data_IF_541820079040
#
_entry.id   IF_541820079040
#
_cell.length_a   1.000
_cell.length_b   1.000
_cell.length_c   1.000
_cell.angle_alpha   90.00
_cell.angle_beta   90.00
_cell.angle_gamma   90.00
#
_symmetry.space_group_name_H-M   'P 1'
#
loop_
_entity.id
_entity.type
_entity.pdbx_description
1 polymer ?
#
# COMPACT_ATOMS: atom_id res chain seq x y z
N UNK A 1 2.95 -20.74 13.81
CA UNK A 1 1.52 -20.49 13.47
C UNK A 1 1.27 -19.17 12.80
N UNK A 2 0.82 -18.96 11.66
CA UNK A 2 0.50 -17.64 10.75
C UNK A 2 -0.91 -17.55 11.78
N UNK A 3 -0.95 -16.36 11.87
CA UNK A 3 -2.15 -15.60 12.54
C UNK A 3 -2.24 -14.40 11.28
N UNK A 4 -3.72 -13.90 11.27
CA UNK A 4 -4.09 -13.01 10.89
C UNK A 4 -3.94 -11.80 11.32
N UNK A 5 -3.75 -10.67 10.72
CA UNK A 5 -3.38 -9.85 11.03
C UNK A 5 -4.03 -8.42 10.90
N UNK A 6 -5.33 -8.42 11.66
CA UNK A 6 -6.22 -7.42 11.40
C UNK A 6 -5.70 -6.36 10.69
N UNK A 7 -4.72 -5.49 11.79
CA UNK A 7 -4.54 -4.33 11.30
C UNK A 7 -4.05 -3.89 9.74
N UNK A 8 -2.89 -5.37 9.40
CA UNK A 8 -2.42 -5.42 8.45
C UNK A 8 -3.49 -5.93 6.85
N UNK A 9 -4.02 -6.53 7.22
CA UNK A 9 -5.82 -6.15 6.39
C UNK A 9 -6.42 -5.29 5.88
N UNK A 10 -6.28 -4.36 7.21
CA UNK A 10 -7.15 -3.14 7.02
C UNK A 10 -5.85 -2.09 6.18
N UNK A 11 -4.90 -1.97 6.52
CA UNK A 11 -4.15 -1.48 5.56
C UNK A 11 -3.86 -1.46 4.34
N UNK A 12 -3.77 -3.04 3.80
CA UNK A 12 -3.63 -3.38 2.99
C UNK A 12 -4.88 -2.95 1.99
N UNK A 13 -5.99 -2.81 2.88
CA UNK A 13 -7.81 -2.62 2.00
C UNK A 13 -7.41 -1.33 1.55
N UNK A 14 -6.80 -0.29 2.43
CA UNK A 14 -6.80 0.80 2.66
C UNK A 14 -6.00 1.45 1.50
N UNK A 15 -5.18 0.50 1.19
CA UNK A 15 -4.13 1.15 -0.35
C UNK A 15 -4.79 0.90 -0.98
N UNK A 16 -5.19 -0.64 -1.42
CA UNK A 16 -5.85 -1.58 -2.65
C UNK A 16 -7.64 -0.19 -2.79
N UNK A 17 -7.61 0.47 -1.98
CA UNK A 17 -9.41 1.21 -2.46
C UNK A 17 -8.65 2.40 -2.63
N UNK A 18 -7.85 3.35 -2.14
CA UNK A 18 -7.02 4.21 -2.92
C UNK A 18 -6.54 3.90 -4.19
N UNK A 19 -5.83 2.86 -4.55
CA UNK A 19 -5.24 2.51 -5.85
C UNK A 19 -6.26 2.73 -7.26
N UNK A 20 -7.64 2.07 -6.54
CA UNK A 20 -8.76 1.26 -7.46
C UNK A 20 -9.64 3.51 -7.27
N UNK A 21 -9.40 3.99 -6.50
CA UNK A 21 -10.38 5.23 -6.38
C UNK A 21 -9.12 6.12 -7.68
N UNK A 22 -7.72 6.24 -7.56
CA UNK A 22 -7.15 6.39 -8.34
C UNK A 22 -6.88 6.16 -9.94
N UNK A 23 -7.94 4.63 -9.65
CA UNK A 23 -7.94 4.15 -11.47
C UNK A 23 -6.07 3.88 -12.19
N UNK A 24 -5.68 3.26 -11.10
CA UNK A 24 -4.09 2.69 -11.03
C UNK A 24 -3.76 1.19 -11.21
N UNK A 25 -2.69 0.92 -11.70
CA UNK A 25 -2.37 -0.55 -11.83
C UNK A 25 -1.59 -0.85 -11.05
N UNK A 26 -1.11 -2.11 -10.73
CA UNK A 26 -0.41 -2.03 -9.48
C UNK A 26 1.37 -1.41 -10.21
N UNK A 27 0.88 -2.09 -11.62
CA UNK A 27 2.02 -1.62 -12.04
C UNK A 27 2.22 -0.24 -12.44
N UNK A 28 0.87 0.55 -12.94
CA UNK A 28 1.57 2.20 -13.27
C UNK A 28 1.66 2.92 -11.55
N UNK A 29 1.41 2.28 -10.32
CA UNK A 29 1.12 3.14 -9.30
C UNK A 29 3.23 3.03 -8.80
N UNK A 30 3.40 1.90 -8.84
CA UNK A 30 5.19 1.13 -8.74
C UNK A 30 5.67 2.26 -9.54
N UNK A 31 5.46 2.39 -10.93
CA UNK A 31 6.57 2.40 -11.81
C UNK A 31 7.16 3.62 -11.61
N UNK A 32 6.79 5.04 -11.40
CA UNK A 32 7.66 6.05 -10.84
C UNK A 32 7.90 5.95 -9.44
N UNK A 33 7.74 5.07 -8.45
CA UNK A 33 7.96 5.19 -7.29
C UNK A 33 9.00 4.18 -6.57
N UNK A 34 9.74 3.53 -7.76
CA UNK A 34 10.79 2.97 -7.04
C UNK A 34 10.00 1.55 -6.15
N UNK A 35 8.75 0.98 -6.61
CA UNK A 35 8.17 0.27 -5.80
C UNK A 35 7.81 -1.17 -6.66
N UNK A 36 7.75 -2.44 -6.03
CA UNK A 36 7.77 -3.31 -6.72
C UNK A 36 6.09 -4.13 -6.77
N UNK A 37 6.04 -4.59 -7.95
CA UNK A 37 4.22 -4.91 -7.92
C UNK A 37 3.87 -6.02 -7.47
N UNK A 38 5.23 -7.29 -7.11
CA UNK A 38 4.07 -8.01 -6.53
C UNK A 38 4.82 -7.88 -4.86
N UNK A 39 5.66 -6.64 -4.29
CA UNK A 39 5.44 -6.25 -2.76
C UNK A 39 4.33 -5.36 -2.35
N UNK A 40 3.69 -4.51 -3.43
CA UNK A 40 2.61 -4.15 -3.06
C UNK A 40 1.46 -5.09 -3.28
N UNK A 41 1.52 -5.72 -3.96
CA UNK A 41 0.31 -6.93 -4.13
C UNK A 41 -0.16 -7.67 -3.11
N UNK A 42 1.41 -7.98 -2.44
CA UNK A 42 1.15 -8.77 -0.81
C UNK A 42 0.87 -7.34 0.20
N UNK A 43 1.27 -6.56 -0.39
CA UNK A 43 0.84 -5.31 1.25
C UNK A 43 -0.94 -5.28 0.98
N UNK A 44 -1.23 -5.13 0.06
CA UNK A 44 -2.98 -4.95 -0.77
C UNK A 44 -3.51 -5.83 0.12
N UNK A 45 -3.08 -7.24 0.26
CA UNK A 45 -3.38 -8.40 0.32
C UNK A 45 -3.22 -8.66 1.88
N UNK A 46 -2.78 -7.98 2.62
CA UNK A 46 -2.51 -8.10 4.47
C UNK A 46 -1.24 -9.16 4.49
N UNK A 47 -0.37 -9.46 3.62
CA UNK A 47 0.22 -10.73 3.92
C UNK A 47 1.40 -10.29 4.81
N UNK A 48 2.27 -8.97 3.94
CA UNK A 48 2.98 -8.68 4.57
C UNK A 48 3.24 -7.20 5.04
N UNK A 49 4.13 -6.93 6.35
CA UNK A 49 3.93 -5.24 6.62
C UNK A 49 5.20 -4.73 6.29
N UNK A 50 4.31 -3.88 5.65
CA UNK A 50 5.50 -2.82 4.66
C UNK A 50 6.13 -1.98 5.91
N UNK A 51 7.33 -1.85 5.57
CA UNK A 51 8.52 -0.89 6.12
C UNK A 51 8.34 0.55 6.16
N UNK A 52 8.57 1.22 6.53
CA UNK A 52 8.20 2.62 6.83
C UNK A 52 8.79 3.53 5.43
N UNK A 53 9.58 2.93 4.99
CA UNK A 53 10.08 3.91 3.62
C UNK A 53 9.50 3.31 2.50
N UNK A 54 8.77 2.01 2.48
CA UNK A 54 7.80 2.03 1.56
C UNK A 54 6.69 2.17 1.81
N UNK A 55 5.80 2.07 2.73
CA UNK A 55 4.91 3.73 3.14
C UNK A 55 4.63 4.96 2.77
N UNK A 56 5.99 5.44 2.53
CA UNK A 56 6.47 6.95 2.48
C UNK A 56 6.40 6.73 0.64
N UNK A 57 6.74 5.74 0.28
CA UNK A 57 6.65 5.87 -1.28
C UNK A 57 4.95 5.51 -1.59
N UNK A 58 4.30 4.99 -1.09
CA UNK A 58 3.12 4.56 -1.23
C UNK A 58 2.59 6.07 -1.14
N UNK A 59 2.45 6.69 0.02
CA UNK A 59 2.12 8.23 0.31
C UNK A 59 2.42 8.85 -0.93
N UNK A 60 3.65 9.15 -1.07
CA UNK A 60 3.94 9.95 -1.95
C UNK A 60 3.38 9.63 -3.50
N UNK A 61 3.10 8.56 -3.79
CA UNK A 61 2.56 7.79 -5.03
C UNK A 61 1.14 8.84 -5.40
N UNK A 62 0.16 8.53 -3.92
CA UNK A 62 -1.07 9.41 -4.12
C UNK A 62 -0.99 10.61 -3.42
N UNK A 63 0.40 11.17 -3.62
CA UNK A 63 0.37 12.54 -3.12
C UNK A 63 0.03 12.95 -2.17
N UNK A 64 0.20 12.17 -1.07
CA UNK A 64 -0.64 12.28 0.24
C UNK A 64 0.71 11.82 1.23
N UNK A 65 0.97 13.13 2.58
CA UNK A 65 1.60 12.39 3.38
C UNK A 65 1.08 11.06 4.30
N UNK A 66 2.00 11.05 4.72
CA UNK A 66 2.38 9.47 5.83
C UNK A 66 1.21 9.75 6.78
N UNK A 67 1.31 10.65 7.26
CA UNK A 67 -0.07 10.79 8.31
C UNK A 67 -1.47 10.77 7.31
N UNK A 68 -1.67 11.33 6.17
CA UNK A 68 -2.82 11.16 5.48
C UNK A 68 -2.99 9.66 4.94
N UNK A 69 -1.90 9.49 4.67
CA UNK A 69 -2.22 7.91 4.06
C UNK A 69 -2.99 6.82 4.94
N UNK A 70 -1.98 6.85 6.22
CA UNK A 70 -2.77 6.19 7.47
C UNK A 70 -4.04 6.43 7.99
N UNK A 71 -4.71 7.40 7.92
CA UNK A 71 -5.98 7.88 8.19
C UNK A 71 -6.75 7.18 7.22
N UNK A 72 -7.46 5.79 8.48
CA UNK A 72 -8.23 5.34 7.86
C UNK A 72 -9.58 4.64 8.58
#
# INVERSE_FOLDING_TARGET
MQENNEDLLKLGKHIYNLRKKHKLTLESLCYRNGLEPSTLSRIEKGIVEPKYLTLLKIAEAFGLKIDELLKF
#
